data_IF_428685353751
#
_entry.id   IF_428685353751
#
_cell.length_a   1.000
_cell.length_b   1.000
_cell.length_c   1.000
_cell.angle_alpha   90.00
_cell.angle_beta   90.00
_cell.angle_gamma   90.00
#
_symmetry.space_group_name_H-M   'P 1'
#
loop_
_entity.id
_entity.type
_entity.pdbx_description
1 polymer ?
#
# COMPACT_ATOMS: atom_id res chain seq x y z
N UNK A 1 -15.59 -50.94 -92.32
CA UNK A 1 -15.04 -49.50 -92.72
C UNK A 1 -16.11 -48.87 -91.63
N UNK A 2 -15.49 -48.40 -90.12
CA UNK A 2 -15.75 -47.27 -89.60
C UNK A 2 -15.17 -46.31 -90.33
N UNK A 3 -15.75 -45.13 -90.48
CA UNK A 3 -15.47 -43.45 -91.21
C UNK A 3 -15.23 -43.05 -89.97
N UNK A 4 -14.08 -42.78 -89.75
CA UNK A 4 -13.75 -41.89 -88.31
C UNK A 4 -13.28 -40.62 -88.97
N UNK A 5 -15.02 -39.79 -89.00
CA UNK A 5 -14.84 -38.37 -89.24
C UNK A 5 -13.87 -37.80 -88.99
N UNK A 6 -12.62 -36.94 -89.94
CA UNK A 6 -11.55 -35.90 -89.44
C UNK A 6 -12.18 -35.18 -88.93
N UNK A 7 -11.43 -34.71 -87.95
CA UNK A 7 -12.17 -33.22 -87.90
C UNK A 7 -12.25 -32.07 -89.00
N UNK A 8 -12.84 -30.93 -89.36
CA UNK A 8 -12.67 -30.01 -90.22
C UNK A 8 -11.37 -29.14 -89.22
N UNK A 9 -10.84 -28.60 -90.36
CA UNK A 9 -10.21 -27.51 -90.51
C UNK A 9 -9.96 -26.35 -88.74
N UNK A 10 -11.46 -26.04 -89.15
CA UNK A 10 -12.43 -25.37 -87.87
C UNK A 10 -12.84 -25.45 -86.34
N UNK A 11 -12.69 -27.03 -86.73
CA UNK A 11 -12.97 -27.93 -85.48
C UNK A 11 -11.87 -28.42 -84.35
N UNK A 12 -10.33 -28.31 -85.37
CA UNK A 12 -9.11 -28.06 -85.03
C UNK A 12 -8.64 -26.65 -84.55
N UNK A 13 -9.09 -25.85 -84.91
CA UNK A 13 -8.70 -24.48 -84.71
C UNK A 13 -9.37 -23.87 -83.32
N UNK A 14 -10.78 -24.22 -83.53
CA UNK A 14 -11.40 -24.16 -82.19
C UNK A 14 -11.14 -25.09 -80.87
N UNK A 15 -10.20 -26.52 -81.00
CA UNK A 15 -10.48 -26.97 -79.96
C UNK A 15 -8.54 -26.41 -79.60
N UNK A 16 -7.68 -25.88 -80.60
CA UNK A 16 -6.60 -25.06 -80.24
C UNK A 16 -6.49 -23.79 -79.23
N UNK A 17 -7.51 -23.00 -79.74
CA UNK A 17 -7.89 -22.07 -79.12
C UNK A 17 -8.55 -22.54 -77.46
N UNK A 18 -9.84 -23.59 -77.09
CA UNK A 18 -9.90 -24.02 -76.11
C UNK A 18 -8.61 -24.23 -75.30
N UNK A 19 -7.78 -24.90 -75.91
CA UNK A 19 -6.29 -25.83 -74.88
C UNK A 19 -5.66 -24.47 -74.89
N UNK A 20 -5.69 -23.37 -75.54
CA UNK A 20 -4.97 -21.82 -75.12
C UNK A 20 -5.32 -21.51 -73.94
N UNK A 21 -6.73 -21.24 -74.37
CA UNK A 21 -7.59 -20.52 -72.72
C UNK A 21 -7.89 -21.33 -71.37
N UNK A 22 -7.25 -22.56 -71.81
CA UNK A 22 -7.43 -23.53 -70.36
C UNK A 22 -6.04 -23.60 -69.87
N UNK A 23 -4.90 -23.64 -70.53
CA UNK A 23 -3.51 -23.12 -70.39
C UNK A 23 -3.33 -21.85 -69.59
N UNK A 24 -3.91 -20.98 -69.90
CA UNK A 24 -3.87 -19.46 -69.65
C UNK A 24 -4.57 -19.60 -68.16
N UNK A 25 -6.23 -20.21 -68.07
CA UNK A 25 -6.49 -20.35 -66.31
C UNK A 25 -5.50 -21.11 -65.81
N UNK A 26 -5.01 -22.27 -65.96
CA UNK A 26 -4.31 -22.97 -65.91
C UNK A 26 -3.26 -22.67 -64.64
N UNK A 27 -2.35 -21.54 -65.54
CA UNK A 27 -1.51 -20.66 -65.30
C UNK A 27 -1.64 -19.78 -64.02
N UNK A 28 -2.89 -18.88 -64.42
CA UNK A 28 -3.40 -17.86 -63.51
C UNK A 28 -3.54 -18.75 -62.19
N UNK A 29 -4.16 -19.70 -62.16
CA UNK A 29 -4.66 -20.64 -60.83
C UNK A 29 -2.98 -21.25 -60.00
N UNK A 30 -2.33 -21.48 -60.71
CA UNK A 30 -0.94 -21.33 -60.22
C UNK A 30 -0.33 -20.71 -59.83
N UNK A 31 -0.74 -19.30 -60.31
CA UNK A 31 0.28 -18.02 -59.65
C UNK A 31 -0.73 -17.13 -58.45
N UNK A 32 -1.96 -17.82 -58.55
CA UNK A 32 -2.84 -17.31 -57.42
C UNK A 32 -2.27 -18.53 -56.28
N UNK A 33 -2.40 -19.36 -56.56
CA UNK A 33 -1.98 -20.96 -55.49
C UNK A 33 -0.83 -20.14 -54.81
N UNK A 34 0.57 -20.11 -55.74
CA UNK A 34 1.78 -19.54 -54.89
C UNK A 34 1.54 -18.55 -54.35
N UNK A 35 0.92 -17.46 -54.72
CA UNK A 35 0.82 -15.97 -53.76
C UNK A 35 -0.13 -16.63 -52.58
N UNK A 36 -0.96 -17.43 -52.48
CA UNK A 36 -1.71 -17.78 -51.48
C UNK A 36 -1.23 -18.79 -50.83
N UNK A 37 -0.29 -19.89 -50.86
CA UNK A 37 1.06 -20.38 -50.49
C UNK A 37 1.58 -19.40 -49.43
N UNK A 38 2.56 -18.42 -50.03
CA UNK A 38 3.50 -17.15 -49.94
C UNK A 38 2.50 -16.39 -48.22
N UNK A 39 1.23 -16.06 -48.78
CA UNK A 39 0.41 -14.94 -47.84
C UNK A 39 0.17 -15.87 -46.70
N UNK A 40 -0.05 -17.12 -46.11
CA UNK A 40 -0.37 -18.31 -45.48
C UNK A 40 0.63 -18.13 -44.69
N UNK A 41 2.03 -18.87 -45.36
CA UNK A 41 3.43 -18.75 -44.77
C UNK A 41 3.61 -17.13 -44.13
N UNK A 42 3.73 -16.23 -44.63
CA UNK A 42 3.73 -15.22 -44.12
C UNK A 42 2.70 -14.74 -42.47
N UNK A 43 1.50 -14.93 -42.67
CA UNK A 43 0.85 -14.40 -41.80
C UNK A 43 0.87 -15.94 -40.40
N UNK A 44 1.53 -17.28 -40.83
CA UNK A 44 1.67 -18.05 -39.79
C UNK A 44 2.90 -17.04 -39.71
N UNK A 45 4.10 -17.13 -40.01
CA UNK A 45 5.28 -17.05 -38.96
C UNK A 45 4.94 -15.22 -38.40
N UNK A 46 4.21 -14.27 -38.50
CA UNK A 46 3.33 -13.16 -37.86
C UNK A 46 2.91 -13.70 -36.69
N UNK A 47 1.96 -14.40 -36.95
CA UNK A 47 1.36 -15.39 -35.83
C UNK A 47 2.50 -16.06 -34.77
N UNK A 48 3.07 -16.95 -35.42
CA UNK A 48 4.30 -17.34 -34.04
C UNK A 48 5.53 -16.26 -33.56
N UNK A 49 5.29 -15.07 -34.30
CA UNK A 49 6.27 -14.20 -33.63
C UNK A 49 5.31 -13.56 -32.52
N UNK A 50 4.00 -13.22 -32.44
CA UNK A 50 3.11 -12.60 -32.05
C UNK A 50 2.61 -13.46 -30.62
N UNK A 51 2.91 -14.80 -30.86
CA UNK A 51 2.44 -15.64 -29.50
C UNK A 51 3.96 -15.66 -28.76
N UNK A 52 4.60 -15.93 -29.50
CA UNK A 52 6.19 -15.99 -28.23
C UNK A 52 6.52 -14.37 -27.58
N UNK A 53 6.44 -13.60 -28.15
CA UNK A 53 6.07 -12.02 -27.78
C UNK A 53 5.02 -12.12 -26.38
N UNK A 54 4.26 -12.73 -26.75
CA UNK A 54 3.20 -12.65 -25.44
C UNK A 54 3.68 -13.76 -24.75
N UNK A 55 3.90 -14.74 -24.88
CA UNK A 55 4.40 -15.60 -23.99
C UNK A 55 5.92 -15.11 -23.11
N UNK A 56 6.55 -14.09 -23.65
CA UNK A 56 7.29 -13.62 -22.82
C UNK A 56 7.28 -12.46 -22.03
N UNK A 57 6.10 -11.83 -21.88
CA UNK A 57 5.43 -10.83 -21.25
C UNK A 57 4.45 -11.48 -20.05
N UNK A 58 3.76 -12.31 -20.26
CA UNK A 58 3.19 -13.32 -19.48
C UNK A 58 4.68 -13.67 -18.55
N UNK A 59 5.13 -14.72 -18.78
CA UNK A 59 6.71 -14.89 -17.94
C UNK A 59 6.90 -14.13 -17.28
N UNK A 60 7.06 -12.78 -17.70
CA UNK A 60 7.77 -10.95 -17.09
C UNK A 60 6.32 -11.25 -16.41
N UNK A 61 5.45 -10.96 -16.45
CA UNK A 61 4.15 -10.46 -15.51
C UNK A 61 4.19 -12.03 -14.23
N UNK A 62 4.21 -12.67 -14.65
CA UNK A 62 4.56 -14.38 -13.45
C UNK A 62 5.21 -14.07 -12.70
N UNK A 63 6.74 -13.62 -13.04
CA UNK A 63 7.66 -13.92 -12.45
C UNK A 63 7.94 -12.42 -11.73
N UNK A 64 7.26 -11.64 -11.82
CA UNK A 64 7.00 -10.33 -10.74
C UNK A 64 5.89 -11.09 -9.73
N UNK A 65 4.63 -11.20 -10.00
CA UNK A 65 3.80 -11.34 -9.05
C UNK A 65 4.65 -12.68 -8.02
N UNK A 66 5.14 -13.56 -8.48
CA UNK A 66 6.09 -14.42 -7.75
C UNK A 66 6.87 -14.00 -6.87
N UNK A 67 7.33 -12.68 -7.34
CA UNK A 67 8.51 -12.03 -6.41
C UNK A 67 7.97 -11.37 -5.44
N UNK A 68 7.03 -10.57 -5.54
CA UNK A 68 6.29 -9.58 -4.43
C UNK A 68 5.80 -10.28 -3.18
N UNK A 69 6.30 -10.03 -2.29
CA UNK A 69 6.47 -10.17 -0.72
C UNK A 69 5.30 -10.34 -0.09
N UNK A 70 3.73 -9.52 -0.68
CA UNK A 70 2.75 -9.56 -0.31
C UNK A 70 1.87 -10.93 -1.03
N UNK A 71 1.19 -11.18 -0.01
CA UNK A 71 0.02 -12.29 -0.80
C UNK A 71 -1.00 -11.45 -1.35
N UNK A 72 -1.33 -11.50 -2.94
CA UNK A 72 -1.92 -10.89 -3.55
C UNK A 72 -3.11 -11.58 -3.93
N UNK A 73 -4.25 -11.26 -4.25
CA UNK A 73 -5.09 -12.34 -4.92
C UNK A 73 -6.25 -10.97 -6.21
N UNK A 74 -6.41 -11.83 -6.62
CA UNK A 74 -7.15 -10.82 -8.04
C UNK A 74 -8.55 -11.73 -8.28
N UNK A 75 -9.50 -10.79 -7.71
CA UNK A 75 -10.99 -11.47 -7.45
C UNK A 75 -11.66 -10.89 -9.04
N UNK A 76 -12.90 -11.43 -9.83
CA UNK A 76 -13.82 -11.00 -10.99
C UNK A 76 -14.88 -10.06 -9.79
N UNK A 77 -15.60 -9.78 -10.55
CA UNK A 77 -16.81 -8.71 -10.20
C UNK A 77 -17.87 -9.84 -9.51
N UNK A 78 -18.21 -11.34 -9.98
CA UNK A 78 -18.38 -12.21 -9.16
C UNK A 78 -18.01 -12.85 -7.41
N UNK A 79 -17.06 -11.85 -7.34
CA UNK A 79 -15.72 -12.62 -6.03
C UNK A 79 -15.41 -13.96 -6.36
N UNK A 80 -15.26 -14.46 -7.56
CA UNK A 80 -14.29 -15.55 -7.87
C UNK A 80 -12.98 -15.18 -8.34
N UNK A 81 -11.99 -15.61 -7.60
CA UNK A 81 -10.41 -15.73 -7.81
C UNK A 81 -9.83 -15.92 -9.51
N UNK A 82 -9.41 -14.77 -9.91
CA UNK A 82 -8.57 -15.12 -11.17
C UNK A 82 -7.45 -15.14 -11.14
N UNK A 83 -6.88 -14.58 -10.02
CA UNK A 83 -5.26 -14.83 -10.08
C UNK A 83 -5.13 -14.56 -8.22
N UNK A 84 -4.07 -15.55 -7.84
CA UNK A 84 -3.61 -15.59 -6.52
C UNK A 84 -2.04 -15.94 -6.85
N UNK A 85 -0.80 -15.47 -6.06
CA UNK A 85 0.37 -15.55 -5.92
C UNK A 85 0.62 -16.74 -5.37
N UNK A 86 2.05 -17.34 -5.15
CA UNK A 86 2.48 -18.37 -4.30
C UNK A 86 2.40 -18.00 -2.43
N UNK A 87 2.86 -16.79 -2.34
CA UNK A 87 2.82 -15.85 -1.16
C UNK A 87 0.87 -16.06 -0.50
N UNK A 88 -0.18 -15.77 -1.11
CA UNK A 88 -1.51 -15.98 -1.11
C UNK A 88 -1.92 -17.78 -0.21
N UNK A 89 -1.52 -18.27 -1.40
CA UNK A 89 -1.73 -19.78 -1.13
C UNK A 89 -1.12 -20.14 0.20
N UNK A 90 0.12 -19.59 0.44
CA UNK A 90 1.05 -20.08 1.46
C UNK A 90 0.39 -19.00 2.78
N UNK A 91 0.29 -17.90 2.68
CA UNK A 91 -0.61 -16.92 3.80
C UNK A 91 -2.56 -17.72 4.02
N UNK A 92 -2.94 -18.08 3.33
CA UNK A 92 -4.43 -18.78 3.50
C UNK A 92 -3.96 -20.21 3.71
N UNK A 93 -2.79 -20.80 3.63
CA UNK A 93 -2.85 -22.20 3.46
C UNK A 93 -4.12 -22.97 2.42
N UNK A 94 -4.10 -22.43 1.10
CA UNK A 94 -4.93 -22.32 0.08
C UNK A 94 -4.12 -23.67 -1.03
N UNK A 95 -4.96 -24.39 -1.70
CA UNK A 95 -3.88 -25.19 -2.46
C UNK A 95 -4.43 -24.69 -3.63
N UNK A 96 -3.15 -23.84 -4.51
CA UNK A 96 -2.43 -23.52 -5.67
C UNK A 96 -3.14 -23.47 -7.02
N UNK A 97 -3.46 -25.04 -6.80
CA UNK A 97 -4.57 -25.71 -8.41
C UNK A 97 -6.24 -25.77 -7.66
N UNK A 98 -6.38 -25.45 -6.62
CA UNK A 98 -8.35 -25.14 -6.30
C UNK A 98 -8.29 -23.82 -6.12
N UNK A 99 -7.27 -22.71 -5.33
CA UNK A 99 -7.72 -21.59 -5.59
C UNK A 99 -8.63 -21.00 -6.72
N UNK A 100 -7.93 -21.12 -7.83
CA UNK A 100 -8.72 -20.38 -9.43
C UNK A 100 -9.77 -21.36 -9.49
N UNK A 101 -10.69 -19.71 -9.82
CA UNK A 101 -12.14 -19.88 -9.88
C UNK A 101 -12.92 -20.30 -8.77
N UNK A 102 -12.33 -20.21 -7.70
CA UNK A 102 -12.98 -20.72 -6.13
C UNK A 102 -13.36 -19.62 -5.69
N UNK A 103 -14.48 -19.25 -4.74
CA UNK A 103 -15.22 -18.35 -4.38
C UNK A 103 -14.24 -17.47 -3.51
N UNK A 104 -14.14 -16.51 -3.20
CA UNK A 104 -12.92 -15.83 -2.23
C UNK A 104 -13.52 -15.71 -0.68
N UNK A 105 -14.33 -15.88 -0.33
CA UNK A 105 -15.04 -17.12 1.14
C UNK A 105 -15.05 -18.02 1.15
N UNK A 106 -14.77 -19.00 0.00
CA UNK A 106 -14.57 -20.16 0.75
C UNK A 106 -12.76 -20.69 0.63
N UNK A 107 -12.18 -19.42 0.47
CA UNK A 107 -10.64 -19.08 0.35
C UNK A 107 -10.40 -18.62 1.90
N UNK A 108 -10.80 -17.32 2.24
CA UNK A 108 -10.49 -16.92 3.06
C UNK A 108 -11.59 -16.71 4.76
N UNK A 109 -11.19 -17.33 5.61
CA UNK A 109 -12.13 -17.37 6.74
C UNK A 109 -12.48 -16.22 7.55
N UNK A 110 -11.66 -15.28 7.27
CA UNK A 110 -11.86 -14.01 7.88
C UNK A 110 -12.88 -12.98 6.92
N UNK A 111 -14.45 -12.92 7.78
CA UNK A 111 -15.57 -12.18 7.05
C UNK A 111 -15.08 -10.78 6.77
N UNK A 112 -14.46 -10.28 7.91
CA UNK A 112 -14.20 -8.54 7.73
C UNK A 112 -12.88 -8.46 6.69
N UNK A 113 -11.74 -9.26 6.21
CA UNK A 113 -11.18 -9.62 4.80
C UNK A 113 -11.68 -9.99 3.55
N UNK A 114 -12.84 -10.49 3.69
CA UNK A 114 -13.40 -10.96 2.61
C UNK A 114 -14.52 -9.62 2.64
N UNK A 115 -15.17 -9.16 3.47
CA UNK A 115 -16.25 -7.75 3.06
C UNK A 115 -15.13 -6.73 2.38
N UNK A 116 -13.59 -6.71 2.89
CA UNK A 116 -12.71 -5.51 2.26
C UNK A 116 -12.82 -6.00 0.90
N UNK A 117 -12.94 -6.63 0.29
CA UNK A 117 -12.93 -6.98 -1.14
C UNK A 117 -14.31 -6.30 -1.96
N UNK A 118 -16.20 -7.14 -1.23
CA UNK A 118 -17.02 -7.27 -1.62
C UNK A 118 -17.40 -5.75 -1.66
N UNK A 119 -16.77 -4.66 -0.81
CA UNK A 119 -17.22 -3.30 -0.63
C UNK A 119 -16.59 -2.36 -1.95
N UNK A 120 -15.43 -2.77 -2.69
CA UNK A 120 -14.76 -2.52 -3.60
C UNK A 120 -15.45 -2.52 -4.85
N UNK A 121 -16.07 -3.88 -4.88
CA UNK A 121 -16.95 -4.84 -6.36
C UNK A 121 -18.03 -3.77 -6.05
N UNK A 122 -18.82 -3.40 -4.56
CA UNK A 122 -19.88 -2.73 -4.25
C UNK A 122 -19.41 -1.47 -4.95
N UNK A 123 -18.67 -0.51 -4.62
CA UNK A 123 -18.37 0.76 -4.76
C UNK A 123 -16.24 0.77 -5.19
N UNK A 124 -16.64 0.56 -6.73
CA UNK A 124 -15.76 1.05 -7.36
C UNK A 124 -14.71 2.03 -7.90
N UNK A 125 -15.09 2.82 -7.10
CA UNK A 125 -14.41 3.91 -7.30
C UNK A 125 -13.37 4.69 -5.94
N UNK A 126 -13.31 3.57 -5.02
CA UNK A 126 -12.47 3.55 -3.73
C UNK A 126 -11.57 2.50 -3.78
N UNK A 127 -10.22 3.00 -3.32
CA UNK A 127 -9.38 1.96 -2.63
C UNK A 127 -9.50 1.66 -0.95
N UNK A 128 -9.85 0.57 -0.17
CA UNK A 128 -10.12 0.37 0.76
C UNK A 128 -8.47 0.23 1.63
N UNK A 129 -8.14 0.51 2.59
CA UNK A 129 -6.83 0.25 3.15
C UNK A 129 -7.62 0.25 4.64
N UNK A 130 -7.32 -1.62 5.14
CA UNK A 130 -7.49 -2.04 6.13
C UNK A 130 -6.46 -2.36 7.33
N UNK A 131 -6.62 -2.66 8.55
CA UNK A 131 -5.73 -3.04 9.49
C UNK A 131 -6.76 -3.81 10.35
N UNK A 132 -6.42 -4.89 10.40
CA UNK A 132 -7.43 -6.37 10.85
C UNK A 132 -6.65 -7.27 11.74
N UNK A 133 -6.75 -7.56 13.04
CA UNK A 133 -6.07 -8.37 13.58
C UNK A 133 -6.82 -9.51 13.76
N UNK A 134 -6.27 -10.58 13.05
CA UNK A 134 -6.92 -12.13 13.22
C UNK A 134 -6.80 -13.04 14.54
N UNK A 135 -7.34 -13.78 14.62
CA UNK A 135 -8.13 -14.44 15.89
C UNK A 135 -6.43 -14.90 16.82
N UNK A 136 -5.41 -15.96 15.58
CA UNK A 136 -4.30 -15.72 16.17
C UNK A 136 -3.27 -14.48 16.70
N UNK A 137 -3.79 -13.46 16.76
CA UNK A 137 -3.06 -12.19 16.93
C UNK A 137 -1.55 -11.70 16.41
N UNK A 138 -2.09 -11.99 14.74
CA UNK A 138 -1.28 -11.90 13.61
C UNK A 138 -2.44 -10.37 13.24
N UNK A 139 -1.50 -9.32 12.61
CA UNK A 139 -2.17 -8.34 12.24
C UNK A 139 -1.89 -8.29 10.76
N UNK A 140 -2.77 -7.92 9.85
CA UNK A 140 -2.98 -7.78 8.54
C UNK A 140 -3.35 -6.60 7.98
N UNK A 141 -2.58 -5.83 7.18
CA UNK A 141 -2.64 -4.60 6.58
C UNK A 141 -3.67 -5.30 4.96
N UNK A 142 -4.90 -5.34 4.72
CA UNK A 142 -5.31 -5.52 3.33
C UNK A 142 -5.59 -4.06 2.80
N UNK A 143 -5.14 -4.16 1.48
CA UNK A 143 -5.69 -2.81 0.41
C UNK A 143 -6.15 -3.81 -0.92
N UNK A 144 -7.42 -2.99 -0.93
CA UNK A 144 -8.21 -3.49 -1.72
C UNK A 144 -8.48 -2.42 -2.76
N UNK A 145 -8.33 -2.31 -4.34
CA UNK A 145 -8.67 -1.56 -5.15
C UNK A 145 -9.47 -2.55 -6.50
N UNK A 146 -10.27 -1.78 -7.30
CA UNK A 146 -10.60 -2.15 -8.76
C UNK A 146 -10.25 -1.91 -9.28
N UNK A 147 -9.99 -2.98 -10.13
CA UNK A 147 -9.76 -2.92 -11.87
C UNK A 147 -10.38 -2.41 -12.96
N UNK A 148 -10.26 -1.28 -13.56
CA UNK A 148 -11.22 -0.81 -14.37
C UNK A 148 -10.99 -1.19 -16.07
N UNK A 149 -11.37 -1.19 -16.43
CA UNK A 149 -11.07 -0.87 -17.91
C UNK A 149 -12.25 0.07 -18.66
N UNK A 150 -12.24 0.91 -19.60
CA UNK A 150 -12.79 1.98 -19.86
C UNK A 150 -14.50 1.82 -19.18
N UNK A 151 -14.33 2.32 -17.81
CA UNK A 151 -15.41 2.13 -17.07
C UNK A 151 -16.20 1.24 -16.26
N UNK A 152 -15.58 -0.29 -17.44
CA UNK A 152 -16.27 -1.16 -16.86
C UNK A 152 -14.76 -2.20 -15.74
N UNK A 153 -15.97 -2.53 -14.45
CA UNK A 153 -15.07 -3.64 -13.17
C UNK A 153 -14.86 -4.75 -13.91
N UNK A 154 -13.16 -4.96 -14.32
CA UNK A 154 -12.68 -6.11 -14.71
C UNK A 154 -12.55 -7.12 -13.75
N UNK A 155 -12.56 -6.53 -12.24
CA UNK A 155 -11.97 -7.21 -10.64
C UNK A 155 -11.73 -6.31 -10.27
N UNK A 156 -11.18 -7.20 -8.60
CA UNK A 156 -10.80 -6.18 -7.78
C UNK A 156 -9.35 -7.10 -7.45
N UNK A 157 -8.24 -6.21 -7.02
CA UNK A 157 -7.08 -6.47 -6.78
C UNK A 157 -7.33 -6.08 -5.05
N UNK A 158 -6.80 -7.49 -4.56
CA UNK A 158 -6.05 -7.33 -2.90
C UNK A 158 -4.61 -7.64 -2.66
N UNK A 159 -4.03 -7.01 -1.59
CA UNK A 159 -2.74 -7.38 -1.20
C UNK A 159 -3.12 -7.37 0.54
N UNK A 160 -2.57 -8.57 0.61
CA UNK A 160 -2.22 -8.52 2.31
C UNK A 160 -0.85 -8.66 2.63
N UNK A 161 -0.57 -7.96 4.16
CA UNK A 161 0.76 -7.48 4.68
C UNK A 161 0.35 -8.29 5.61
N UNK A 162 1.29 -9.03 6.55
CA UNK A 162 1.06 -9.04 8.13
C UNK A 162 2.53 -8.02 8.00
N UNK A 163 1.91 -7.33 9.18
CA UNK A 163 2.49 -5.83 10.20
C UNK A 163 2.26 -6.33 10.76
N UNK A 164 2.47 -6.91 12.05
CA UNK A 164 2.37 -7.69 13.14
C UNK A 164 3.91 -7.25 13.90
N UNK A 165 4.85 -7.71 13.39
CA UNK A 165 5.99 -6.85 14.07
C UNK A 165 6.10 -5.12 14.29
N UNK A 166 5.76 -4.55 12.94
CA UNK A 166 5.38 -3.46 12.98
C UNK A 166 4.10 -2.82 14.00
N UNK A 167 3.18 -3.30 13.82
CA UNK A 167 2.47 -2.87 14.87
C UNK A 167 2.96 -2.91 16.43
N UNK A 168 3.48 -4.28 16.45
CA UNK A 168 4.26 -4.46 18.03
C UNK A 168 5.09 -3.46 17.93
N UNK A 169 6.30 -3.41 17.15
CA UNK A 169 7.03 -2.20 17.41
C UNK A 169 6.37 -0.89 17.93
N UNK A 170 5.86 -0.01 16.78
CA UNK A 170 4.59 1.22 17.42
C UNK A 170 4.54 0.76 18.69
N UNK A 171 3.90 -0.13 18.89
CA UNK A 171 3.11 0.33 20.73
C UNK A 171 4.06 -0.37 21.48
N UNK A 172 4.91 -1.11 21.42
CA UNK A 172 6.48 -0.81 22.36
C UNK A 172 7.13 0.41 22.71
N UNK A 173 7.25 1.31 21.27
CA UNK A 173 8.02 2.61 21.48
C UNK A 173 7.11 3.41 22.46
N UNK A 174 5.84 3.26 21.85
CA UNK A 174 5.34 4.17 22.65
C UNK A 174 4.84 4.20 23.79
N UNK A 175 5.00 2.51 24.42
CA UNK A 175 4.92 2.05 26.11
C UNK A 175 6.18 2.82 26.70
N UNK A 176 6.92 2.42 26.01
CA UNK A 176 8.41 3.06 26.46
C UNK A 176 8.33 4.25 26.65
N UNK A 177 7.97 5.27 26.09
CA UNK A 177 8.33 6.62 25.99
C UNK A 177 7.66 6.70 27.29
N UNK A 178 6.35 6.49 26.92
CA UNK A 178 5.35 6.61 28.46
C UNK A 178 6.12 5.85 29.92
N UNK A 179 6.44 5.03 29.63
CA UNK A 179 7.42 4.53 31.35
C UNK A 179 8.74 5.40 31.25
N UNK A 180 9.45 5.97 30.33
CA UNK A 180 10.19 6.77 30.99
C UNK A 180 9.93 7.75 31.10
N UNK A 181 8.81 8.53 30.82
CA UNK A 181 8.17 10.01 31.30
C UNK A 181 7.87 9.76 32.58
N UNK A 182 6.96 9.01 33.02
CA UNK A 182 6.99 8.33 34.46
C UNK A 182 7.72 9.12 35.19
N UNK A 183 8.58 7.54 35.10
CA UNK A 183 10.09 7.63 36.02
C UNK A 183 10.76 8.67 36.01
N UNK A 184 10.77 9.74 34.87
CA UNK A 184 11.40 11.29 34.83
C UNK A 184 10.88 12.09 35.64
N UNK A 185 9.06 12.17 35.62
CA UNK A 185 8.68 12.74 35.91
C UNK A 185 8.33 13.45 37.76
N UNK A 186 8.74 12.00 38.00
CA UNK A 186 8.60 11.62 39.61
C UNK A 186 10.13 12.30 40.21
N UNK A 187 11.08 12.03 40.10
CA UNK A 187 12.40 12.94 40.32
C UNK A 187 12.32 14.03 39.99
N UNK A 188 12.16 14.55 39.11
CA UNK A 188 12.41 15.79 38.26
C UNK A 188 11.16 17.08 39.49
N UNK A 189 10.21 16.38 39.52
CA UNK A 189 8.85 17.14 40.86
C UNK A 189 9.72 17.13 41.99
N UNK A 190 10.22 15.94 42.74
CA UNK A 190 11.19 16.10 43.99
C UNK A 190 12.10 17.10 43.57
N UNK A 191 13.06 17.54 42.51
CA UNK A 191 14.06 18.50 42.43
C UNK A 191 13.84 19.82 42.27
N UNK A 192 12.59 19.77 41.64
CA UNK A 192 11.93 21.12 41.05
C UNK A 192 11.21 21.89 42.92
N UNK A 193 10.33 21.13 43.55
CA UNK A 193 9.90 20.99 44.75
C UNK A 193 11.06 21.57 45.82
N UNK A 194 11.98 20.85 46.23
CA UNK A 194 13.16 21.35 46.85
C UNK A 194 14.05 22.73 46.39
N UNK A 195 13.89 22.94 45.30
CA UNK A 195 14.77 23.75 44.35
C UNK A 195 13.59 25.38 44.72
N UNK A 196 12.26 25.24 44.96
CA UNK A 196 11.70 26.21 45.34
C UNK A 196 11.45 26.65 46.55
N UNK A 197 11.40 25.50 47.25
CA UNK A 197 11.46 26.05 48.89
C UNK A 197 12.46 25.96 49.46
N UNK A 198 13.99 26.02 48.89
CA UNK A 198 14.89 27.23 48.98
C UNK A 198 15.08 28.21 48.85
N UNK A 199 14.39 28.49 47.36
CA UNK A 199 14.31 29.92 46.89
C UNK A 199 13.38 30.54 47.52
N UNK A 200 12.14 29.91 48.15
CA UNK A 200 11.23 30.96 48.66
C UNK A 200 11.96 31.26 50.38
N UNK A 201 12.89 29.94 50.79
CA UNK A 201 13.36 30.27 52.41
C UNK A 201 14.55 31.34 52.01
N UNK A 202 15.27 31.26 51.00
CA UNK A 202 16.37 32.76 50.83
C UNK A 202 15.58 33.86 50.81
N UNK A 203 14.40 33.85 50.17
CA UNK A 203 13.83 34.85 49.63
C UNK A 203 13.16 35.91 50.90
N UNK A 204 12.26 35.08 51.70
CA UNK A 204 11.87 35.21 52.80
C UNK A 204 12.21 35.62 54.25
N UNK A 205 13.25 34.44 54.38
CA UNK A 205 14.14 34.83 55.49
C UNK A 205 15.41 35.36 55.47
N UNK A 206 16.32 34.76 54.82
CA UNK A 206 17.64 35.12 54.86
C UNK A 206 18.42 36.28 53.77
N UNK A 207 17.67 36.94 52.77
CA UNK A 207 17.96 37.70 52.00
C UNK A 207 17.74 38.88 52.76
N UNK A 208 16.40 39.23 53.67
CA UNK A 208 15.97 40.10 54.04
C UNK A 208 16.93 40.57 55.45
N UNK A 209 17.75 39.78 55.68
CA UNK A 209 18.58 40.19 56.99
C UNK A 209 20.28 40.33 57.15
N UNK A 210 20.67 39.38 55.35
CA UNK A 210 21.72 40.02 54.96
C UNK A 210 22.44 41.65 54.62
N UNK A 211 23.08 41.89 55.76
CA UNK A 211 23.58 43.58 55.28
C UNK A 211 24.11 43.80 54.05
N UNK A 212 23.65 44.53 53.05
CA UNK A 212 23.79 44.92 51.80
C UNK A 212 25.79 45.53 52.46
N UNK A 213 25.87 46.06 53.09
CA UNK A 213 27.27 46.56 53.27
C UNK A 213 28.32 46.09 52.88
N UNK A 214 27.96 44.76 52.72
CA UNK A 214 29.42 43.99 52.51
C UNK A 214 29.56 43.47 50.74
N UNK A 215 29.79 44.52 50.29
CA UNK A 215 29.90 44.39 48.56
C UNK A 215 30.31 42.43 48.11
N UNK A 216 30.88 41.36 48.75
CA UNK A 216 31.27 40.23 48.45
C UNK A 216 29.97 39.22 48.89
N UNK A 217 29.54 39.78 49.78
CA UNK A 217 28.14 39.11 50.58
C UNK A 217 26.63 39.08 49.79
N UNK A 218 26.60 40.57 49.24
CA UNK A 218 25.51 40.84 48.21
C UNK A 218 26.11 40.01 46.91
N UNK A 219 27.12 39.73 46.61
CA UNK A 219 27.36 38.71 44.90
C UNK A 219 27.15 38.24 45.07
N UNK A 220 27.59 37.04 46.03
CA UNK A 220 27.21 35.65 46.43
C UNK A 220 25.98 35.31 46.75
N UNK A 221 24.74 36.76 47.32
CA UNK A 221 23.54 36.06 46.99
C UNK A 221 22.88 35.96 46.31
N UNK A 222 23.55 36.99 45.32
CA UNK A 222 22.80 37.32 43.79
C UNK A 222 23.34 35.95 42.90
N UNK A 223 24.34 35.97 43.47
CA UNK A 223 24.61 34.70 42.62
C UNK A 223 23.68 33.43 42.68
N UNK A 224 23.71 33.40 44.12
CA UNK A 224 22.95 32.00 44.10
C UNK A 224 21.19 31.98 43.92
N UNK A 225 20.79 33.43 44.07
CA UNK A 225 19.49 33.51 43.28
C UNK A 225 19.40 33.23 41.92
N UNK A 226 20.15 33.51 41.25
CA UNK A 226 20.28 33.27 39.93
C UNK A 226 20.70 31.74 39.45
N UNK A 227 21.18 31.26 39.43
CA UNK A 227 21.58 30.09 40.06
C UNK A 227 20.37 29.05 40.32
N UNK A 228 19.88 29.33 40.99
CA UNK A 228 18.37 28.58 41.50
C UNK A 228 17.01 29.17 40.50
N UNK A 229 17.29 30.20 39.85
CA UNK A 229 16.08 30.37 39.01
C UNK A 229 16.59 29.55 37.94
N UNK A 230 17.82 29.64 37.33
CA UNK A 230 18.18 28.56 36.79
C UNK A 230 17.75 27.23 36.35
N UNK A 231 18.02 26.75 37.82
CA UNK A 231 18.06 24.96 38.04
C UNK A 231 16.14 25.01 37.43
N UNK A 232 15.57 25.97 38.29
CA UNK A 232 14.20 25.74 38.42
C UNK A 232 13.53 26.00 36.92
N UNK A 233 13.99 27.12 35.89
CA UNK A 233 13.67 27.41 34.71
C UNK A 233 13.72 25.90 33.49
N UNK A 234 14.97 25.42 33.97
CA UNK A 234 15.08 24.34 33.08
C UNK A 234 14.81 23.60 33.70
N UNK A 235 14.65 22.84 35.05
CA UNK A 235 13.16 22.30 35.57
C UNK A 235 12.05 21.85 34.90
N UNK A 236 11.64 23.17 34.96
CA UNK A 236 10.54 23.55 34.35
C UNK A 236 10.55 23.12 32.22
N UNK A 237 10.96 23.51 32.35
CA UNK A 237 11.22 23.39 30.64
C UNK A 237 11.48 22.10 30.48
N UNK A 238 11.99 21.04 31.25
CA UNK A 238 12.48 19.83 30.84
C UNK A 238 11.21 18.91 31.02
N UNK A 239 10.47 19.20 32.13
CA UNK A 239 8.92 18.99 32.38
C UNK A 239 7.89 19.00 31.11
N UNK A 240 7.95 20.47 30.80
CA UNK A 240 7.15 20.55 29.65
C UNK A 240 7.55 19.60 28.19
N UNK A 241 9.18 19.50 28.05
CA UNK A 241 9.52 18.98 26.96
C UNK A 241 9.00 17.60 26.85
N UNK A 242 9.22 16.83 28.51
CA UNK A 242 8.74 15.36 28.47
C UNK A 242 6.96 15.70 28.15
N UNK A 243 6.23 16.23 28.42
CA UNK A 243 4.79 16.31 28.66
C UNK A 243 4.55 16.28 27.13
N UNK A 244 5.36 17.04 25.90
CA UNK A 244 5.44 17.46 24.60
C UNK A 244 5.80 15.77 23.62
N UNK A 245 6.81 15.48 24.52
CA UNK A 245 7.21 13.98 23.80
C UNK A 245 6.20 12.94 24.09
N UNK A 246 5.27 13.06 25.22
CA UNK A 246 4.27 11.88 25.69
C UNK A 246 2.69 12.46 24.66
N UNK A 247 2.53 13.54 24.38
CA UNK A 247 1.29 14.30 23.82
C UNK A 247 2.02 13.61 22.38
N UNK A 248 2.41 14.11 21.32
CA UNK A 248 3.16 13.21 20.66
C UNK A 248 2.95 11.48 20.66
N UNK A 249 3.71 11.44 21.27
CA UNK A 249 3.38 9.34 21.34
C UNK A 249 2.25 9.19 21.46
N UNK A 250 0.92 9.75 21.81
CA UNK A 250 -0.81 9.38 22.20
C UNK A 250 -0.81 10.01 20.87
N UNK A 251 -0.80 10.93 20.18
CA UNK A 251 -1.19 11.10 18.81
C UNK A 251 -0.93 10.29 17.76
N UNK A 252 0.33 9.87 17.97
CA UNK A 252 0.47 8.94 16.91
C UNK A 252 0.38 7.49 17.06
N UNK A 253 0.10 7.02 18.30
CA UNK A 253 -0.54 5.87 18.49
C UNK A 253 -2.10 5.89 18.67
N UNK A 254 -2.90 7.56 17.86
CA UNK A 254 -4.21 7.70 17.78
C UNK A 254 -5.06 7.43 19.15
N UNK A 255 -4.25 7.05 20.41
CA UNK A 255 -4.98 7.67 21.40
C UNK A 255 -5.11 9.15 22.29
N UNK A 256 -5.49 9.83 21.77
CA UNK A 256 -5.64 11.28 22.04
C UNK A 256 -7.53 11.15 22.22
N UNK A 257 -8.10 11.48 23.25
CA UNK A 257 -9.21 11.69 23.46
C UNK A 257 -9.44 13.36 23.20
N UNK A 258 -10.09 13.37 21.73
CA UNK A 258 -10.85 14.33 21.99
C UNK A 258 -12.13 14.84 22.35
N UNK A 259 -11.85 16.33 22.59
CA UNK A 259 -13.18 17.09 23.39
C UNK A 259 -13.70 17.97 22.49
N UNK A 260 -14.22 17.80 21.76
CA UNK A 260 -14.64 18.61 20.94
C UNK A 260 -15.71 19.19 21.28
N UNK A 261 -15.49 20.75 21.99
CA UNK A 261 -16.65 21.32 22.25
C UNK A 261 -16.58 22.96 21.19
N UNK A 262 -18.08 23.48 21.32
CA UNK A 262 -18.04 24.90 20.62
C UNK A 262 -17.62 25.79 21.72
N UNK A 263 -16.51 26.30 21.22
CA UNK A 263 -15.67 27.36 21.84
C UNK A 263 -15.85 28.89 21.26
N UNK A 264 -15.77 30.04 21.95
CA UNK A 264 -15.63 31.41 21.66
C UNK A 264 -14.33 31.63 21.30
N UNK A 265 -13.39 31.90 20.34
CA UNK A 265 -12.87 31.86 19.73
C UNK A 265 -12.42 33.46 19.96
N UNK A 266 -12.84 34.94 20.42
CA UNK A 266 -12.69 35.75 21.03
C UNK A 266 -12.27 35.25 22.53
N UNK A 267 -13.09 34.57 23.10
CA UNK A 267 -12.68 34.19 24.62
C UNK A 267 -11.45 33.34 24.54
N UNK A 268 -11.21 32.66 23.85
CA UNK A 268 -9.62 32.00 23.76
C UNK A 268 -8.76 32.63 23.52
N UNK A 269 -8.69 33.43 22.54
CA UNK A 269 -8.08 34.86 22.13
C UNK A 269 -7.25 35.57 23.79
N UNK A 270 -8.44 35.66 24.42
CA UNK A 270 -8.29 36.50 25.66
C UNK A 270 -7.82 35.56 26.87
N UNK A 271 -7.80 34.48 26.77
CA UNK A 271 -6.92 33.84 27.61
C UNK A 271 -5.89 33.50 27.18
N UNK A 272 -5.57 33.89 25.95
CA UNK A 272 -4.06 33.35 25.26
C UNK A 272 -2.79 34.23 25.95
N UNK A 273 -3.34 35.61 25.78
CA UNK A 273 -2.74 36.80 25.88
C UNK A 273 -2.38 37.46 27.45
#
# INVERSE_FOLDING_TARGET
MENKDMPTYDELQQKVKEFEVQEEIFRTIIQQMEQLYAQVASSQSEIEKKNEAIEEEKGKLQAILKNIADALVVVNPGGRVILANSVFCDFFNADVNAVHNAHISEVIDNIELVKTILDVIEEPERTIMKQIQLQDGCFIKNTSSSILLDDLLLGVVSTFRDVTIEVQMDKMKTDFISTVSHELRTPLTSVLGFANIIKKRLEEVIFPVIDDGEARVSRAASQVRQNLDIIISEGERLTNLINDVLDIAKIEAGRVEWKDEDVDIAEVFRRAA
#
